data_IF_283714870035
#
_entry.id   IF_283714870035
#
_cell.length_a   1.000
_cell.length_b   1.000
_cell.length_c   1.000
_cell.angle_alpha   90.00
_cell.angle_beta   90.00
_cell.angle_gamma   90.00
#
_symmetry.space_group_name_H-M   'P 1'
#
loop_
_entity.id
_entity.type
_entity.pdbx_description
1 polymer ?
#
# COMPACT_ATOMS: atom_id res chain seq x y z
N UNK A 1 -30.08 14.58 18.05
CA UNK A 1 -29.64 16.21 18.00
C UNK A 1 -29.58 16.84 16.28
N UNK A 2 -30.48 17.69 15.88
CA UNK A 2 -30.85 17.95 14.83
C UNK A 2 -29.67 19.14 14.68
N UNK A 3 -29.22 18.44 13.14
CA UNK A 3 -28.05 19.35 12.50
C UNK A 3 -28.48 19.61 10.68
N UNK A 4 -28.11 20.38 9.96
CA UNK A 4 -28.11 21.10 8.48
C UNK A 4 -26.62 20.90 8.43
N UNK A 5 -26.73 19.81 7.05
CA UNK A 5 -25.42 19.39 6.10
C UNK A 5 -24.99 20.39 5.38
N UNK A 6 -23.54 20.89 5.71
CA UNK A 6 -23.10 22.12 4.95
C UNK A 6 -22.29 21.06 3.74
N UNK A 7 -22.02 20.09 3.39
CA UNK A 7 -21.59 19.25 2.95
C UNK A 7 -22.02 17.87 3.05
N UNK A 8 -22.14 16.89 1.75
CA UNK A 8 -22.28 15.44 2.06
C UNK A 8 -21.18 14.89 2.92
N UNK A 9 -21.71 14.18 3.25
CA UNK A 9 -21.46 13.09 4.56
C UNK A 9 -21.96 11.71 4.16
N UNK A 10 -20.81 10.59 4.01
CA UNK A 10 -21.30 9.44 3.74
C UNK A 10 -22.07 8.76 4.66
N UNK A 11 -23.35 8.04 4.52
CA UNK A 11 -24.32 7.51 5.06
C UNK A 11 -24.53 8.38 5.86
N UNK A 12 -24.87 9.55 5.58
CA UNK A 12 -25.64 10.87 6.77
C UNK A 12 -26.72 11.60 5.42
N UNK A 13 -26.37 12.12 4.62
CA UNK A 13 -27.39 12.53 3.53
C UNK A 13 -26.57 13.61 2.31
N UNK A 14 -26.67 14.38 2.34
CA UNK A 14 -26.72 15.10 0.56
C UNK A 14 -26.40 16.93 1.64
N UNK A 15 -25.68 17.54 0.90
CA UNK A 15 -25.84 19.45 1.34
C UNK A 15 -27.14 19.76 1.27
N UNK A 16 -27.60 20.50 2.68
CA UNK A 16 -29.01 21.31 2.95
C UNK A 16 -29.72 19.97 3.60
N UNK A 17 -29.64 19.04 3.96
CA UNK A 17 -30.34 17.94 4.65
C UNK A 17 -30.42 18.55 6.15
N UNK A 18 -31.43 18.31 6.71
CA UNK A 18 -31.76 18.15 8.36
C UNK A 18 -31.50 16.78 8.54
N UNK A 19 -30.74 16.37 9.63
CA UNK A 19 -30.69 14.87 9.75
C UNK A 19 -30.51 15.03 11.56
N UNK A 20 -30.73 14.06 12.13
CA UNK A 20 -30.67 13.62 13.39
C UNK A 20 -29.83 12.92 13.43
N UNK A 21 -28.43 13.29 14.41
CA UNK A 21 -27.70 12.66 14.57
C UNK A 21 -27.19 12.26 16.20
N UNK A 22 -26.51 11.65 16.82
CA UNK A 22 -25.81 11.45 18.02
C UNK A 22 -25.44 12.86 18.56
N UNK A 23 -25.62 13.47 20.05
CA UNK A 23 -24.64 14.36 20.30
C UNK A 23 -23.39 15.07 20.12
N UNK A 24 -23.29 13.46 20.31
CA UNK A 24 -21.38 13.54 20.75
C UNK A 24 -20.64 13.16 19.12
N UNK A 25 -21.36 12.94 18.49
CA UNK A 25 -20.92 12.65 16.60
C UNK A 25 -21.00 14.30 16.20
N UNK A 26 -21.99 15.10 15.90
CA UNK A 26 -22.16 16.36 15.87
C UNK A 26 -21.17 17.24 16.87
N UNK A 27 -20.82 17.16 18.18
CA UNK A 27 -20.15 18.06 18.83
C UNK A 27 -18.82 18.19 18.51
N UNK A 28 -18.24 16.50 18.38
CA UNK A 28 -16.81 16.60 17.88
C UNK A 28 -16.50 16.19 16.80
N UNK A 29 -17.36 16.02 15.83
CA UNK A 29 -16.92 15.85 14.19
C UNK A 29 -17.42 16.76 13.60
N UNK A 30 -18.36 16.90 13.35
CA UNK A 30 -19.20 17.49 12.09
C UNK A 30 -19.16 18.83 12.68
N UNK A 31 -19.29 19.93 13.66
CA UNK A 31 -19.20 21.06 13.93
C UNK A 31 -17.88 21.50 13.60
N UNK A 32 -16.92 20.85 14.36
CA UNK A 32 -15.67 21.73 14.50
C UNK A 32 -15.09 21.59 12.81
N UNK A 33 -15.23 20.07 12.28
CA UNK A 33 -14.61 20.06 10.63
C UNK A 33 -15.70 21.03 9.53
N UNK A 34 -16.63 21.56 10.34
CA UNK A 34 -17.39 22.91 9.39
C UNK A 34 -18.52 21.85 8.80
N UNK A 35 -18.54 20.75 8.82
CA UNK A 35 -19.56 19.97 7.87
C UNK A 35 -21.19 20.18 8.12
N UNK A 36 -21.60 20.52 9.49
CA UNK A 36 -22.49 20.75 9.72
C UNK A 36 -22.93 22.10 10.00
N UNK A 37 -23.98 22.30 10.33
CA UNK A 37 -24.52 23.72 11.34
C UNK A 37 -25.82 23.39 12.47
N UNK A 38 -25.93 23.71 13.62
CA UNK A 38 -27.44 23.45 14.39
C UNK A 38 -28.19 23.89 13.59
N UNK A 39 -29.51 23.48 13.71
CA UNK A 39 -30.61 23.40 13.54
C UNK A 39 -31.67 24.12 14.03
N UNK A 40 -31.19 25.18 13.74
CA UNK A 40 -31.83 26.90 14.17
C UNK A 40 -32.80 27.18 13.01
N UNK A 41 -33.75 28.12 13.52
CA UNK A 41 -34.41 29.39 12.50
C UNK A 41 -33.67 29.80 11.73
N UNK A 42 -32.39 30.77 12.88
CA UNK A 42 -31.85 31.39 12.31
C UNK A 42 -30.69 30.71 11.01
N UNK A 43 -30.02 29.53 11.58
CA UNK A 43 -29.01 29.55 10.89
C UNK A 43 -29.80 28.43 9.79
N UNK A 44 -30.74 28.23 9.32
CA UNK A 44 -31.70 27.84 8.06
C UNK A 44 -31.88 28.67 7.28
N UNK A 45 -32.65 30.30 7.53
CA UNK A 45 -32.06 30.97 6.61
C UNK A 45 -31.09 31.79 6.59
N UNK A 46 -29.97 31.70 7.15
CA UNK A 46 -28.91 31.74 6.90
C UNK A 46 -28.22 30.78 5.55
N UNK A 47 -28.32 29.38 5.89
CA UNK A 47 -28.21 28.58 4.74
C UNK A 47 -28.32 28.65 3.42
N UNK A 48 -30.08 29.18 3.76
CA UNK A 48 -30.68 29.31 2.13
C UNK A 48 -30.25 30.60 1.60
N UNK A 49 -29.93 31.64 2.24
CA UNK A 49 -29.22 32.79 1.84
C UNK A 49 -27.44 32.08 0.89
N UNK A 50 -26.83 31.48 1.76
CA UNK A 50 -25.72 30.88 1.30
C UNK A 50 -25.90 29.67 0.29
N UNK A 51 -26.79 28.69 0.13
CA UNK A 51 -27.02 27.84 -0.82
C UNK A 51 -26.73 28.02 -1.92
N UNK A 52 -26.48 29.34 -2.96
CA UNK A 52 -25.94 28.94 -4.10
C UNK A 52 -24.82 28.80 -4.38
N UNK A 53 -24.04 29.52 -3.09
CA UNK A 53 -22.95 30.02 -3.49
C UNK A 53 -21.59 28.77 -2.89
N UNK A 54 -22.69 28.22 -1.62
CA UNK A 54 -21.92 26.49 -0.94
C UNK A 54 -22.09 25.47 -2.79
N UNK A 55 -23.10 25.44 -3.54
CA UNK A 55 -23.11 24.99 -4.32
C UNK A 55 -22.54 24.87 -5.17
N UNK A 56 -22.14 25.87 -5.83
CA UNK A 56 -21.26 26.56 -7.21
C UNK A 56 -20.45 26.04 -6.66
N UNK A 57 -19.48 26.62 -5.30
CA UNK A 57 -17.55 26.28 -4.58
C UNK A 57 -17.90 24.66 -4.67
N UNK A 58 -18.70 23.76 -4.39
CA UNK A 58 -18.56 22.19 -4.53
C UNK A 58 -18.82 21.81 -6.26
N UNK A 59 -19.42 22.31 -6.84
CA UNK A 59 -19.32 21.88 -8.33
C UNK A 59 -18.01 22.15 -8.81
N UNK A 60 -17.33 23.37 -8.35
CA UNK A 60 -15.99 23.78 -8.81
C UNK A 60 -15.26 22.53 -8.33
N UNK A 61 -15.24 22.37 -7.30
CA UNK A 61 -14.26 21.96 -6.52
C UNK A 61 -14.63 20.01 -7.00
N UNK A 62 -15.93 19.72 -7.54
CA UNK A 62 -15.92 18.30 -7.98
C UNK A 62 -15.60 18.45 -9.09
N UNK A 63 -15.54 19.18 -9.83
CA UNK A 63 -14.79 18.82 -11.40
C UNK A 63 -13.18 19.38 -11.65
N UNK A 64 -12.73 20.06 -10.54
CA UNK A 64 -11.36 20.13 -10.21
C UNK A 64 -11.02 18.52 -9.97
N UNK A 65 -11.51 18.24 -8.78
CA UNK A 65 -11.30 16.99 -8.36
C UNK A 65 -11.38 15.55 -9.28
N UNK A 66 -12.57 15.70 -10.03
CA UNK A 66 -13.07 14.92 -11.79
C UNK A 66 -11.91 14.94 -12.70
N UNK A 67 -11.21 16.25 -12.48
CA UNK A 67 -9.88 16.97 -13.97
C UNK A 67 -8.48 15.44 -12.93
N UNK A 68 -8.43 15.68 -11.95
CA UNK A 68 -7.26 15.11 -11.39
C UNK A 68 -7.65 13.61 -11.31
N UNK A 69 -8.90 13.20 -10.81
CA UNK A 69 -9.00 11.72 -10.69
C UNK A 69 -8.69 11.03 -12.85
N UNK A 70 -9.07 11.33 -13.08
CA UNK A 70 -8.81 10.96 -14.74
C UNK A 70 -7.20 11.47 -15.11
N UNK A 71 -6.63 12.44 -14.13
CA UNK A 71 -5.52 11.77 -14.34
C UNK A 71 -4.51 10.96 -13.96
N UNK A 72 -5.19 10.45 -12.71
CA UNK A 72 -5.06 9.50 -11.80
C UNK A 72 -5.50 7.83 -11.85
N UNK A 73 -5.91 7.85 -12.93
CA UNK A 73 -6.61 6.90 -13.59
C UNK A 73 -5.67 5.78 -14.35
N UNK A 74 -5.64 4.67 -13.89
CA UNK A 74 -4.43 3.83 -13.84
C UNK A 74 -3.15 4.18 -13.46
N UNK A 75 -2.77 5.22 -12.48
CA UNK A 75 -1.59 5.39 -11.85
C UNK A 75 -1.52 3.95 -11.40
N UNK A 76 0.24 3.19 -11.94
CA UNK A 76 0.70 2.41 -10.66
C UNK A 76 2.31 3.25 -10.04
N UNK A 77 2.06 3.01 -9.07
CA UNK A 77 3.15 3.07 -8.18
C UNK A 77 4.22 2.37 -7.53
N UNK A 78 5.20 2.68 -8.01
CA UNK A 78 6.15 1.25 -7.47
C UNK A 78 6.47 1.62 -5.99
N UNK A 79 6.20 0.76 -4.38
CA UNK A 79 7.00 1.15 -3.45
C UNK A 79 8.00 0.11 -3.03
N UNK A 80 9.20 0.29 -2.93
CA UNK A 80 10.02 -0.32 -2.57
C UNK A 80 10.16 -0.75 -0.56
N UNK A 81 10.45 -2.11 -0.60
CA UNK A 81 10.32 -2.47 0.89
C UNK A 81 10.64 -3.61 1.22
N UNK A 82 12.18 -3.57 1.94
CA UNK A 82 12.24 -4.69 2.64
C UNK A 82 11.54 -5.83 2.98
N UNK A 83 11.93 -7.53 2.79
CA UNK A 83 10.71 -8.70 2.78
C UNK A 83 11.40 -9.84 2.82
N UNK A 84 10.93 -10.72 4.18
CA UNK A 84 11.53 -11.76 3.69
C UNK A 84 11.39 -12.55 2.06
N UNK A 85 12.33 -13.78 2.54
CA UNK A 85 12.09 -15.09 1.59
C UNK A 85 10.59 -15.41 1.69
N UNK A 86 10.41 -15.30 2.33
CA UNK A 86 7.92 -15.63 2.37
C UNK A 86 7.18 -15.00 1.83
N UNK A 87 7.84 -14.09 1.03
CA UNK A 87 7.28 -12.65 0.82
C UNK A 87 6.67 -11.91 1.65
N UNK A 88 6.68 -11.86 3.17
CA UNK A 88 6.47 -11.12 4.11
C UNK A 88 7.26 -9.92 4.22
N UNK A 89 6.55 -9.25 4.71
CA UNK A 89 7.72 -7.70 4.86
C UNK A 89 7.52 -7.32 6.41
N UNK A 90 9.36 -7.02 6.52
CA UNK A 90 9.68 -6.46 7.82
C UNK A 90 8.87 -5.55 8.37
N UNK A 91 8.23 -4.38 7.67
CA UNK A 91 7.17 -3.24 8.02
C UNK A 91 5.86 -3.20 7.01
N UNK A 92 5.38 -2.86 7.77
CA UNK A 92 3.78 -2.90 7.15
C UNK A 92 3.42 -1.49 6.22
N UNK A 93 2.99 -1.56 5.02
CA UNK A 93 2.93 -0.18 4.27
C UNK A 93 1.48 0.41 5.07
N UNK A 94 1.70 1.05 5.21
CA UNK A 94 0.74 2.58 6.02
C UNK A 94 0.20 3.22 4.97
N UNK A 95 -1.36 3.71 5.46
CA UNK A 95 -1.61 4.81 4.21
C UNK A 95 -1.13 6.32 3.89
N UNK A 96 -0.12 6.26 5.03
CA UNK A 96 1.26 7.52 4.42
C UNK A 96 2.10 7.13 4.01
N UNK A 97 2.88 5.87 4.04
CA UNK A 97 3.49 5.25 2.78
C UNK A 97 3.21 5.98 1.06
N UNK A 98 1.77 4.98 1.53
CA UNK A 98 0.98 5.28 0.01
C UNK A 98 1.10 6.70 -0.88
N UNK A 99 0.18 7.92 0.30
CA UNK A 99 0.34 8.93 0.17
C UNK A 99 1.47 9.62 -0.14
N UNK A 100 2.88 9.58 0.49
CA UNK A 100 4.01 9.65 0.07
C UNK A 100 4.21 9.69 -1.33
N UNK A 101 4.13 7.88 -1.57
CA UNK A 101 4.44 7.68 -2.80
C UNK A 101 3.69 8.39 -4.14
N UNK A 102 2.26 7.89 -3.80
CA UNK A 102 1.78 9.37 -5.09
C UNK A 102 2.12 10.57 -5.40
N UNK A 103 2.56 11.39 -4.28
CA UNK A 103 2.92 12.51 -3.98
C UNK A 103 3.98 12.45 -5.11
N UNK A 104 5.31 11.59 -4.26
CA UNK A 104 6.22 11.83 -5.66
C UNK A 104 6.26 11.59 -6.99
N UNK A 105 4.75 10.57 -7.48
CA UNK A 105 4.37 10.76 -8.46
C UNK A 105 3.95 12.11 -9.57
N UNK A 106 3.58 12.88 -8.55
CA UNK A 106 3.75 14.37 -8.90
C UNK A 106 1.63 14.62 -8.17
N UNK A 107 1.01 14.16 -7.56
CA UNK A 107 -0.18 14.27 -7.57
C UNK A 107 -0.43 14.17 -5.90
N UNK A 108 -0.84 15.52 -5.17
CA UNK A 108 -0.73 15.85 -3.92
C UNK A 108 -2.09 15.27 -3.41
N UNK A 109 -1.97 14.33 -2.52
CA UNK A 109 -2.45 13.18 -1.76
C UNK A 109 -2.13 12.97 -0.06
N UNK A 110 -3.52 13.06 0.33
CA UNK A 110 -3.16 13.60 2.26
C UNK A 110 -3.33 11.64 2.88
N UNK A 111 -2.82 11.29 3.49
CA UNK A 111 -2.90 10.05 4.22
C UNK A 111 -4.51 9.70 4.76
N UNK A 112 -5.60 10.66 4.95
CA UNK A 112 -6.95 10.84 5.10
C UNK A 112 -7.77 10.57 3.83
N UNK A 113 -6.68 11.01 2.52
CA UNK A 113 -7.86 10.30 1.50
C UNK A 113 -7.72 8.77 1.19
N UNK A 114 -6.56 8.31 1.82
CA UNK A 114 -6.56 6.82 1.09
C UNK A 114 -7.51 5.91 1.95
N UNK A 115 -8.30 4.97 1.47
CA UNK A 115 -9.06 4.40 2.03
C UNK A 115 -8.33 3.16 2.06
N UNK A 116 -8.08 2.68 3.42
CA UNK A 116 -7.42 1.31 3.40
C UNK A 116 -8.00 1.03 4.42
N UNK A 117 -8.60 -0.42 4.51
CA UNK A 117 -9.16 -1.47 6.15
C UNK A 117 -8.15 -1.85 6.60
N UNK A 118 -6.75 -2.45 6.05
CA UNK A 118 -5.74 -3.08 7.47
C UNK A 118 -4.27 -3.04 5.97
N UNK A 119 -3.54 -2.57 6.93
CA UNK A 119 -1.86 -2.36 6.48
C UNK A 119 -1.88 -3.46 5.67
N UNK A 120 -0.91 -3.41 4.37
CA UNK A 120 -0.32 -4.51 3.80
C UNK A 120 0.77 -5.19 4.22
N UNK A 121 1.26 -6.48 4.32
CA UNK A 121 2.22 -7.19 5.12
C UNK A 121 2.82 -8.44 4.14
N UNK A 122 2.40 -8.24 2.98
CA UNK A 122 2.80 -8.99 2.04
C UNK A 122 3.44 -8.20 0.43
N UNK A 123 4.44 -8.80 -0.41
CA UNK A 123 4.71 -8.26 -1.58
C UNK A 123 3.38 -8.54 -2.18
N UNK A 124 3.26 -7.89 -3.93
CA UNK A 124 2.48 -7.74 -4.50
C UNK A 124 1.81 -6.75 -5.05
N UNK A 125 0.84 -6.32 -6.00
CA UNK A 125 0.06 -5.54 -6.10
C UNK A 125 -1.02 -5.39 -5.62
N UNK A 126 -1.47 -4.52 -5.50
CA UNK A 126 -2.89 -3.84 -4.25
C UNK A 126 -3.67 -2.42 -4.90
N UNK A 127 -4.69 -2.80 -6.10
CA UNK A 127 -5.46 -1.62 -5.51
C UNK A 127 -6.20 -0.99 -4.18
N UNK A 128 -5.78 0.47 -4.26
CA UNK A 128 -6.17 0.97 -3.18
C UNK A 128 -7.12 2.39 -3.89
N UNK A 129 -7.98 2.53 -2.82
CA UNK A 129 -9.40 3.70 -3.47
C UNK A 129 -8.18 4.94 -2.65
N UNK A 130 -8.39 5.91 -3.20
CA UNK A 130 -8.37 7.27 -3.13
C UNK A 130 -9.40 8.21 -3.12
N UNK A 131 -9.59 8.61 -2.30
CA UNK A 131 -10.99 10.08 -2.00
C UNK A 131 -10.65 11.36 -2.17
N UNK A 132 -10.69 11.95 -3.67
CA UNK A 132 -10.08 12.98 -3.96
C UNK A 132 -11.34 14.17 -3.32
N UNK A 133 -12.28 13.59 -3.20
CA UNK A 133 -14.07 14.72 -2.83
C UNK A 133 -14.93 13.57 -2.78
N UNK A 134 -15.42 13.76 -1.51
CA UNK A 134 -17.00 12.83 -1.55
C UNK A 134 -17.83 12.13 -2.32
N UNK A 135 -17.49 12.44 -3.83
CA UNK A 135 -18.21 12.25 -4.68
C UNK A 135 -17.48 11.63 -5.83
N UNK A 136 -15.99 11.53 -5.83
CA UNK A 136 -14.88 11.31 -6.46
C UNK A 136 -14.05 10.45 -5.90
N UNK A 137 -13.91 9.17 -6.16
CA UNK A 137 -12.81 8.14 -5.90
C UNK A 137 -12.13 7.55 -6.75
N UNK A 138 -10.94 7.32 -6.63
CA UNK A 138 -10.22 6.95 -7.90
C UNK A 138 -9.32 5.88 -7.23
N UNK A 139 -9.21 4.29 -7.98
CA UNK A 139 -8.38 3.35 -7.86
C UNK A 139 -6.97 3.28 -8.22
N UNK A 140 -5.76 3.38 -7.35
CA UNK A 140 -4.78 3.72 -7.72
C UNK A 140 -4.21 2.00 -7.58
N UNK A 141 -3.31 1.68 -7.95
CA UNK A 141 -2.91 0.54 -8.47
C UNK A 141 -0.94 0.55 -7.61
N UNK A 142 -0.91 0.01 -6.64
CA UNK A 142 0.56 -0.38 -6.08
C UNK A 142 1.12 -1.33 -5.68
N UNK A 143 2.17 -1.51 -6.65
CA UNK A 143 3.19 -2.63 -6.49
C UNK A 143 3.91 -2.49 -5.71
N UNK A 144 4.30 -3.51 -4.42
CA UNK A 144 4.98 -3.16 -3.31
C UNK A 144 6.03 -4.81 -3.25
N UNK A 145 7.18 -4.32 -4.05
CA UNK A 145 8.63 -5.14 -4.13
C UNK A 145 9.10 -5.00 -3.23
N UNK A 146 10.38 -6.16 -3.20
CA UNK A 146 11.93 -5.75 -3.13
C UNK A 146 12.74 -4.98 -3.49
N UNK A 147 12.95 -5.21 -4.52
CA UNK A 147 13.37 -4.33 -5.41
C UNK A 147 12.82 -3.84 -6.90
N UNK A 148 13.91 -2.59 -7.61
CA UNK A 148 13.60 -2.57 -8.39
C UNK A 148 13.44 -3.32 -10.43
N UNK A 149 14.40 -4.21 -9.91
CA UNK A 149 14.13 -5.32 -10.95
C UNK A 149 13.13 -6.11 -11.13
N UNK A 150 12.67 -6.77 -9.53
CA UNK A 150 11.28 -7.44 -9.04
C UNK A 150 10.45 -6.76 -9.79
N UNK A 151 9.99 -5.57 -9.28
CA UNK A 151 8.59 -4.32 -9.74
C UNK A 151 8.54 -4.69 -11.27
N UNK A 152 9.62 -4.44 -12.08
CA UNK A 152 9.80 -4.68 -13.15
C UNK A 152 8.93 -6.13 -14.02
N UNK A 153 9.49 -7.15 -13.02
CA UNK A 153 9.14 -8.72 -13.20
C UNK A 153 7.80 -8.61 -12.90
N UNK A 154 7.19 -8.10 -11.85
CA UNK A 154 5.62 -8.25 -11.44
C UNK A 154 4.68 -7.40 -12.39
N UNK A 155 5.20 -6.44 -12.67
CA UNK A 155 4.67 -5.40 -13.92
C UNK A 155 4.43 -6.36 -14.79
N UNK A 156 5.31 -6.97 -15.61
CA UNK A 156 5.56 -7.78 -16.87
C UNK A 156 5.05 -9.02 -16.59
N UNK A 157 4.52 -9.96 -15.19
CA UNK A 157 3.79 -10.96 -15.30
C UNK A 157 2.37 -10.31 -15.35
N UNK A 158 2.18 -9.52 -14.71
CA UNK A 158 0.39 -8.79 -14.68
C UNK A 158 0.14 -8.53 -15.90
N UNK A 159 1.41 -7.72 -16.76
CA UNK A 159 0.82 -7.67 -18.21
C UNK A 159 0.90 -8.84 -18.93
N UNK A 160 1.07 -10.02 -19.04
CA UNK A 160 1.15 -11.39 -19.60
C UNK A 160 -0.10 -12.29 -18.86
N UNK A 161 -0.85 -11.28 -17.55
CA UNK A 161 -2.38 -12.20 -17.48
C UNK A 161 -2.30 -12.90 -16.39
N UNK A 162 -0.98 -13.54 -15.86
CA UNK A 162 -0.88 -13.84 -14.63
C UNK A 162 -1.16 -13.28 -13.11
N UNK A 163 -1.09 -14.56 -12.19
CA UNK A 163 -1.61 -13.85 -10.86
C UNK A 163 -0.76 -13.07 -10.15
N UNK A 164 -0.69 -11.46 -9.65
CA UNK A 164 0.44 -10.50 -9.00
C UNK A 164 1.10 -11.12 -7.99
N UNK A 165 0.88 -12.55 -7.60
CA UNK A 165 1.02 -12.94 -6.56
C UNK A 165 1.50 -14.52 -7.16
N UNK A 166 2.88 -15.01 -6.10
CA UNK A 166 3.58 -15.92 -5.86
C UNK A 166 2.30 -16.87 -5.21
N UNK A 167 1.62 -17.81 -6.11
CA UNK A 167 1.09 -18.88 -5.20
C UNK A 167 1.45 -19.64 -4.22
N UNK A 168 1.42 -19.87 -3.34
CA UNK A 168 1.63 -20.80 -2.24
C UNK A 168 2.54 -21.47 -2.63
N UNK A 169 2.00 -22.58 -3.81
CA UNK A 169 2.91 -23.95 -4.59
C UNK A 169 3.97 -22.73 -5.06
N UNK A 170 4.35 -22.00 -5.40
CA UNK A 170 5.31 -21.18 -6.23
C UNK A 170 6.54 -21.13 -5.26
N UNK A 171 5.93 -20.33 -4.81
CA UNK A 171 7.04 -19.66 -3.13
C UNK A 171 7.34 -21.41 -2.07
N UNK A 172 6.57 -21.88 -2.05
CA UNK A 172 6.93 -23.58 -1.79
C UNK A 172 8.82 -24.02 -2.53
N UNK A 173 8.13 -24.23 -4.25
CA UNK A 173 8.91 -24.53 -4.85
C UNK A 173 10.25 -23.40 -4.88
N UNK A 174 10.02 -22.21 -4.69
CA UNK A 174 11.48 -21.43 -4.82
C UNK A 174 12.23 -21.82 -3.16
N UNK A 175 10.79 -21.77 -2.50
CA UNK A 175 11.86 -22.01 -0.98
C UNK A 175 12.47 -23.17 -0.92
N UNK A 176 12.21 -24.49 -1.38
CA UNK A 176 12.39 -25.75 -1.66
C UNK A 176 14.14 -25.93 -2.68
N UNK A 177 14.17 -25.00 -3.75
CA UNK A 177 14.87 -24.79 -5.12
C UNK A 177 16.17 -23.85 -4.31
N UNK A 178 15.90 -22.83 -3.90
CA UNK A 178 16.90 -22.57 -2.69
C UNK A 178 17.71 -23.00 -1.44
N UNK A 179 16.75 -23.85 -0.73
CA UNK A 179 17.23 -24.61 0.43
C UNK A 179 17.99 -25.82 -0.29
N UNK A 180 17.49 -26.29 -1.44
CA UNK A 180 18.59 -27.37 -2.23
C UNK A 180 19.80 -26.78 -2.52
N UNK A 181 19.57 -25.63 -3.13
CA UNK A 181 21.02 -25.11 -3.55
C UNK A 181 22.15 -24.79 -2.41
N UNK A 182 21.63 -23.91 -0.95
CA UNK A 182 22.76 -24.29 0.00
C UNK A 182 22.56 -25.26 0.04
N UNK A 183 21.71 -26.61 0.83
CA UNK A 183 22.00 -27.90 1.11
C UNK A 183 23.05 -28.41 -0.21
N UNK A 184 22.95 -28.19 -1.48
CA UNK A 184 24.21 -28.70 -2.44
C UNK A 184 25.51 -27.57 -2.58
N UNK A 185 25.54 -26.51 -2.18
CA UNK A 185 26.56 -25.83 -1.52
C UNK A 185 27.65 -26.57 -0.41
N UNK A 186 26.68 -26.41 0.46
CA UNK A 186 27.00 -27.00 1.95
C UNK A 186 28.01 -28.25 1.82
N UNK A 187 26.88 -29.14 1.27
CA UNK A 187 28.28 -30.35 0.78
C UNK A 187 29.22 -30.25 0.03
N UNK A 188 29.03 -29.34 -1.39
CA UNK A 188 30.05 -29.44 -2.11
C UNK A 188 31.46 -28.91 -1.03
N UNK A 189 31.00 -27.44 0.02
CA UNK A 189 32.23 -26.78 1.14
C UNK A 189 32.82 -28.17 1.37
N UNK A 190 32.05 -28.87 2.73
CA UNK A 190 32.39 -30.03 3.22
C UNK A 190 32.98 -31.14 2.49
N UNK A 191 32.52 -31.48 1.04
CA UNK A 191 33.21 -32.60 0.71
C UNK A 191 34.76 -31.89 0.39
N UNK A 192 34.62 -30.46 -0.41
CA UNK A 192 36.48 -29.66 -0.06
C UNK A 192 37.26 -29.78 1.10
N UNK A 193 36.35 -29.72 2.34
CA UNK A 193 37.59 -30.02 3.64
C UNK A 193 37.38 -31.49 3.69
N UNK A 194 36.79 -32.40 3.59
CA UNK A 194 36.85 -33.78 3.33
C UNK A 194 38.57 -34.12 2.80
N UNK A 195 38.18 -33.59 1.19
CA UNK A 195 39.48 -33.78 0.24
C UNK A 195 40.72 -32.69 0.53
N UNK A 196 40.71 -31.48 1.19
CA UNK A 196 41.61 -31.37 2.33
C UNK A 196 42.38 -31.35 3.47
N UNK A 197 41.59 -32.32 4.15
CA UNK A 197 41.76 -33.37 5.03
C UNK A 197 42.86 -34.25 4.46
N UNK A 198 42.22 -35.07 3.67
CA UNK A 198 42.72 -36.00 2.99
C UNK A 198 44.32 -35.74 2.11
N UNK A 199 44.23 -34.68 1.66
CA UNK A 199 45.68 -34.58 1.74
C UNK A 199 46.81 -33.83 1.93
N UNK A 200 45.73 -33.49 3.52
CA UNK A 200 46.67 -33.15 4.74
C UNK A 200 47.49 -34.34 5.36
N UNK A 201 46.62 -35.38 5.36
CA UNK A 201 46.97 -36.63 6.00
C UNK A 201 47.83 -37.35 4.91
N UNK A 202 47.47 -37.20 3.27
CA UNK A 202 48.83 -38.19 2.87
C UNK A 202 50.01 -37.08 2.53
N UNK A 203 49.90 -36.11 3.02
CA UNK A 203 51.61 -35.38 2.86
C UNK A 203 51.72 -35.72 4.14
N UNK A 204 51.26 -35.71 5.13
CA UNK A 204 51.98 -36.28 6.24
C UNK A 204 52.73 -37.54 6.17
N UNK A 205 51.91 -38.71 6.49
CA UNK A 205 52.35 -39.70 5.46
C UNK A 205 53.63 -39.92 5.07
N UNK A 206 53.57 -39.55 3.34
CA UNK A 206 54.84 -38.96 2.61
C UNK A 206 55.74 -38.52 3.61
N UNK A 207 55.88 -37.41 4.48
CA UNK A 207 56.85 -36.96 5.41
C UNK A 207 57.49 -37.76 6.37
N UNK A 208 57.03 -38.62 6.71
CA UNK A 208 57.01 -39.70 7.58
C UNK A 208 58.24 -41.01 7.25
N UNK A 209 57.35 -41.34 5.85
CA UNK A 209 58.83 -42.51 5.09
C UNK A 209 59.73 -41.88 4.72
N UNK A 210 59.83 -39.82 4.58
CA UNK A 210 61.33 -39.90 4.12
C UNK A 210 62.20 -39.84 5.19
N UNK A 211 61.91 -39.69 6.89
CA UNK A 211 62.41 -40.08 7.54
C UNK A 211 63.05 -41.09 8.13
N UNK A 212 62.53 -42.66 7.95
CA UNK A 212 63.00 -43.59 7.81
C UNK A 212 64.06 -44.24 7.06
N UNK A 213 64.57 -43.44 6.12
CA UNK A 213 65.68 -43.85 5.10
C UNK A 213 67.39 -42.87 5.30
#
# INVERSE_FOLDING_TARGET
MEIILLQRVEKLGQMGDVVNVKPGFARNFLLPQKMAIRANKDNLARFEAEKAQLEAANLERKSEAQAVAEKMEGLRVVLIRAASEGGQLYGSVTSRDIAAAVTEAGFSVSRNQVLMEKPVKTLGIFDFRVRLHPEVDVTVSINVAQSDEEAQAQADRVARGEPAVLTAAELDAQIAAEVAKEQADAIAVAAAEVEAEEEAEAASEQAEEATEE
#
